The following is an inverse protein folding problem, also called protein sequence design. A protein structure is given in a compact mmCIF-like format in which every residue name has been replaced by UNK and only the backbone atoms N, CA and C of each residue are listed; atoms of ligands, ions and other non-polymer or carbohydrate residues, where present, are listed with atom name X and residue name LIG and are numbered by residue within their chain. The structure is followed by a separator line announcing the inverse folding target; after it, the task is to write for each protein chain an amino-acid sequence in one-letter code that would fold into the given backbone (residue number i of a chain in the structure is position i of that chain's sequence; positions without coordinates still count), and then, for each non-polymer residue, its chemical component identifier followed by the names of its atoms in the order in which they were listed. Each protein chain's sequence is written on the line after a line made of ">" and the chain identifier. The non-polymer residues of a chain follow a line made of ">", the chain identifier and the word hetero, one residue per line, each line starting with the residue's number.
data_IF_896823535426
#
_entry.id   IF_896823535426
#
_cell.length_a   1.000
_cell.length_b   1.000
_cell.length_c   1.000
_cell.angle_alpha   90.00
_cell.angle_beta   90.00
_cell.angle_gamma   90.00
#
_symmetry.space_group_name_H-M   'P 1'
#
loop_
_entity.id
_entity.type
_entity.pdbx_description
1 polymer ?
#
# COMPACT_ATOMS: atom_id res chain seq x y z
N UNK A 1 -24.30 87.95 13.18
CA UNK A 1 -24.29 86.03 12.93
C UNK A 1 -23.31 85.84 14.18
N UNK A 2 -23.62 85.16 15.49
CA UNK A 2 -23.01 84.91 16.49
C UNK A 2 -22.38 83.79 16.37
N UNK A 3 -20.70 84.04 16.90
CA UNK A 3 -19.73 82.92 16.39
C UNK A 3 -20.10 81.70 17.88
N UNK A 4 -20.66 80.78 17.80
CA UNK A 4 -20.32 79.75 18.72
C UNK A 4 -18.71 79.50 19.71
N UNK A 5 -18.25 80.72 20.65
CA UNK A 5 -17.04 80.31 21.10
C UNK A 5 -17.39 79.38 22.18
N UNK A 6 -16.63 78.17 22.37
CA UNK A 6 -16.60 76.70 23.22
C UNK A 6 -15.89 77.19 24.13
N UNK A 7 -16.86 77.22 25.14
CA UNK A 7 -16.11 77.27 26.65
C UNK A 7 -15.22 76.74 27.18
N UNK A 8 -14.53 77.03 28.30
CA UNK A 8 -13.00 76.35 28.54
C UNK A 8 -13.43 75.06 29.42
N UNK A 9 -15.07 74.97 30.08
CA UNK A 9 -15.63 74.15 30.63
C UNK A 9 -16.40 72.89 29.51
N UNK A 10 -16.30 73.17 28.36
CA UNK A 10 -17.01 72.52 27.54
C UNK A 10 -15.99 71.53 26.65
N UNK A 11 -14.47 72.54 26.57
CA UNK A 11 -13.08 72.34 26.20
C UNK A 11 -12.70 71.02 27.20
N UNK A 12 -12.46 71.40 28.74
CA UNK A 12 -12.07 70.04 29.61
C UNK A 12 -12.99 68.93 29.74
N UNK A 13 -14.37 69.05 29.57
CA UNK A 13 -15.30 68.14 29.12
C UNK A 13 -14.86 67.21 28.42
N UNK A 14 -14.84 67.53 27.08
CA UNK A 14 -14.20 67.21 25.50
C UNK A 14 -12.46 66.43 25.53
N UNK A 15 -11.90 66.85 26.39
CA UNK A 15 -10.23 66.62 26.72
C UNK A 15 -10.47 65.12 27.93
N UNK A 16 -11.47 64.89 29.01
CA UNK A 16 -11.45 64.07 29.94
C UNK A 16 -12.62 63.05 28.83
N UNK A 17 -13.58 63.26 27.94
CA UNK A 17 -13.84 62.58 27.42
C UNK A 17 -13.00 61.49 26.33
N UNK A 18 -12.18 62.24 26.24
CA UNK A 18 -10.91 61.71 24.88
C UNK A 18 -9.98 60.75 25.50
N UNK A 19 -9.76 61.29 26.27
CA UNK A 19 -8.64 61.00 27.85
C UNK A 19 -9.78 59.00 28.16
N UNK A 20 -10.43 59.43 28.36
CA UNK A 20 -11.65 58.05 29.16
C UNK A 20 -11.36 56.97 27.56
N UNK A 21 -11.66 57.58 26.60
CA UNK A 21 -11.96 57.09 25.38
C UNK A 21 -10.47 56.40 24.60
N UNK A 22 -9.42 57.38 25.03
CA UNK A 22 -8.05 56.32 24.79
C UNK A 22 -7.41 55.28 25.90
N UNK A 23 -7.96 55.53 26.88
CA UNK A 23 -7.68 54.08 27.92
C UNK A 23 -8.52 53.38 27.77
N UNK A 24 -9.92 53.44 27.61
CA UNK A 24 -10.54 52.51 27.02
C UNK A 24 -10.17 51.80 25.59
N UNK A 25 -9.70 52.52 24.73
CA UNK A 25 -9.33 51.78 23.33
C UNK A 25 -7.83 50.92 23.73
N UNK A 26 -7.11 51.45 24.51
CA UNK A 26 -5.65 50.81 24.98
C UNK A 26 -6.02 49.45 25.80
N UNK A 27 -6.96 49.34 26.69
CA UNK A 27 -7.07 48.15 27.19
C UNK A 27 -7.75 47.50 26.15
N UNK A 28 -8.55 47.95 25.40
CA UNK A 28 -8.96 46.89 24.47
C UNK A 28 -8.12 46.32 23.39
N UNK A 29 -7.12 46.93 22.98
CA UNK A 29 -6.50 46.33 22.44
C UNK A 29 -5.53 45.47 22.97
N UNK A 30 -5.16 45.88 24.12
CA UNK A 30 -4.15 45.00 24.76
C UNK A 30 -4.69 43.30 25.23
N UNK A 31 -6.10 43.81 25.20
CA UNK A 31 -7.12 42.24 25.75
C UNK A 31 -7.35 41.60 24.57
N UNK A 32 -7.06 42.42 22.87
CA UNK A 32 -7.58 41.87 22.07
C UNK A 32 -6.04 41.15 21.62
N UNK A 33 -4.97 41.50 21.92
CA UNK A 33 -3.55 41.53 22.05
C UNK A 33 -3.39 40.09 23.11
N UNK A 34 -3.77 40.12 23.76
CA UNK A 34 -3.95 38.77 24.86
C UNK A 34 -4.77 37.57 24.25
N UNK A 35 -5.60 38.15 24.03
CA UNK A 35 -6.87 37.19 23.02
C UNK A 35 -6.20 36.17 22.39
N UNK A 36 -5.23 36.17 21.11
CA UNK A 36 -4.53 36.95 19.85
C UNK A 36 -3.79 35.58 20.49
N UNK A 37 -2.78 35.92 21.18
CA UNK A 37 -1.42 35.62 21.93
C UNK A 37 -2.39 34.07 21.97
N UNK A 38 -3.05 33.76 23.00
CA UNK A 38 -3.51 32.47 23.32
C UNK A 38 -4.33 31.63 22.76
N UNK A 39 -4.86 32.35 21.77
CA UNK A 39 -5.48 31.46 20.18
C UNK A 39 -4.67 31.16 19.70
N UNK A 40 -3.23 32.09 19.68
CA UNK A 40 -2.26 31.09 18.70
C UNK A 40 -1.48 30.20 19.34
N UNK A 41 -1.03 30.39 20.56
CA UNK A 41 -0.22 29.17 21.46
C UNK A 41 -0.65 28.29 21.46
N UNK A 42 -2.66 28.19 21.44
CA UNK A 42 -2.95 26.69 21.64
C UNK A 42 -3.29 26.03 20.27
N UNK A 43 -3.28 27.00 18.79
CA UNK A 43 -3.02 26.78 17.50
C UNK A 43 -2.29 25.62 17.08
N UNK A 44 -0.65 26.31 18.02
CA UNK A 44 0.37 25.77 17.49
C UNK A 44 0.74 24.51 18.58
N UNK A 45 -0.12 24.50 20.13
CA UNK A 45 -0.59 23.11 20.31
C UNK A 45 -1.13 22.01 19.80
N UNK A 46 -1.83 22.54 19.06
CA UNK A 46 -2.89 21.56 18.30
C UNK A 46 -2.43 20.50 16.87
N UNK A 47 -1.31 21.81 16.53
CA UNK A 47 -0.64 21.31 15.38
C UNK A 47 0.34 20.84 16.03
N UNK A 48 1.51 20.83 16.71
CA UNK A 48 2.31 19.99 16.93
C UNK A 48 1.78 18.63 17.68
N UNK A 49 0.01 17.77 18.28
CA UNK A 49 0.00 17.24 18.41
C UNK A 49 -0.65 16.46 17.26
N UNK A 50 -1.01 17.28 16.64
CA UNK A 50 -1.24 16.68 15.40
C UNK A 50 -0.60 16.17 14.22
N UNK A 51 0.71 16.76 14.10
CA UNK A 51 1.67 15.81 13.73
C UNK A 51 2.72 15.20 14.22
N UNK A 52 2.34 14.93 15.41
CA UNK A 52 2.78 13.67 16.52
C UNK A 52 2.04 12.38 15.76
N UNK A 53 0.63 13.10 15.87
CA UNK A 53 -0.47 11.69 15.45
C UNK A 53 -0.32 10.96 14.43
N UNK A 54 -0.01 12.43 13.19
CA UNK A 54 0.86 12.11 12.00
C UNK A 54 1.70 10.63 11.56
N UNK A 55 2.82 11.34 12.25
CA UNK A 55 4.22 10.64 12.27
C UNK A 55 3.68 8.90 13.04
N UNK A 56 3.32 9.20 14.25
CA UNK A 56 3.20 7.89 14.49
C UNK A 56 1.55 6.49 14.34
N UNK A 57 1.07 7.27 13.55
CA UNK A 57 0.23 6.64 12.14
C UNK A 57 0.99 6.18 11.19
N UNK A 58 1.94 7.02 10.40
CA UNK A 58 2.55 6.82 9.38
C UNK A 58 3.83 5.78 9.78
N UNK A 59 4.43 5.67 11.05
CA UNK A 59 5.50 4.35 11.38
C UNK A 59 4.69 3.37 11.67
N UNK A 60 3.39 3.44 12.38
CA UNK A 60 2.94 2.07 12.63
C UNK A 60 2.68 1.22 10.89
N UNK A 61 2.05 1.95 9.93
CA UNK A 61 1.48 2.10 8.60
C UNK A 61 2.41 1.20 8.24
N UNK A 62 4.08 1.60 7.94
CA UNK A 62 5.45 1.28 7.66
C UNK A 62 5.51 -0.08 8.16
N UNK A 63 5.32 -0.05 9.59
CA UNK A 63 5.71 -1.26 9.95
C UNK A 63 4.54 -2.33 9.76
N UNK A 64 3.60 -2.11 9.32
CA UNK A 64 2.89 -3.16 8.62
C UNK A 64 2.58 -3.66 7.06
N UNK A 65 3.10 -2.36 6.90
CA UNK A 65 3.56 -2.57 5.07
C UNK A 65 4.56 -3.55 5.01
N UNK A 66 5.50 -2.88 5.67
CA UNK A 66 7.06 -3.89 5.78
C UNK A 66 6.78 -5.71 6.32
N UNK A 67 5.76 -5.88 7.51
CA UNK A 67 5.00 -6.76 7.53
C UNK A 67 4.70 -7.92 6.84
N UNK A 68 3.86 -7.17 5.93
CA UNK A 68 3.02 -7.69 5.09
C UNK A 68 4.06 -8.53 3.72
N UNK A 69 4.89 -7.15 3.38
CA UNK A 69 5.82 -7.44 1.96
C UNK A 69 6.49 -9.08 2.45
N UNK A 70 6.78 -8.93 3.63
CA UNK A 70 7.91 -10.42 4.31
C UNK A 70 6.94 -11.37 4.59
N UNK A 71 5.72 -11.56 4.95
CA UNK A 71 4.86 -12.25 4.32
C UNK A 71 4.48 -12.55 3.47
N UNK A 72 4.61 -12.05 2.49
CA UNK A 72 4.01 -12.30 1.02
C UNK A 72 5.34 -12.90 0.47
N UNK A 73 6.71 -12.59 0.52
CA UNK A 73 7.64 -13.25 0.41
C UNK A 73 7.93 -14.48 0.45
N UNK A 74 7.33 -15.00 1.93
CA UNK A 74 7.64 -16.24 2.52
C UNK A 74 6.36 -16.93 1.39
N UNK A 75 5.20 -16.17 1.36
CA UNK A 75 4.24 -17.44 0.61
C UNK A 75 4.38 -17.63 -1.05
N UNK A 76 5.82 -16.65 -1.02
CA UNK A 76 5.84 -16.75 -3.04
C UNK A 76 7.23 -17.56 -2.81
N UNK A 77 7.76 -18.07 -1.60
CA UNK A 77 8.95 -18.92 -2.38
C UNK A 77 8.70 -20.21 -1.49
N UNK A 78 7.44 -19.97 -0.95
CA UNK A 78 6.36 -21.52 0.04
C UNK A 78 5.50 -21.96 -1.93
N UNK A 79 5.40 -20.87 -2.58
CA UNK A 79 4.70 -21.19 -3.90
C UNK A 79 6.20 -21.95 -4.99
N UNK A 80 6.97 -21.29 -4.85
CA UNK A 80 8.08 -21.61 -5.60
C UNK A 80 8.35 -23.35 -5.42
N UNK A 81 8.39 -23.39 -4.31
CA UNK A 81 8.85 -25.06 -4.05
C UNK A 81 8.12 -25.87 -4.37
N UNK A 82 6.55 -25.67 -4.05
CA UNK A 82 5.62 -25.89 -4.55
C UNK A 82 5.53 -25.91 -5.90
N UNK A 83 6.04 -25.57 -6.85
CA UNK A 83 6.56 -25.73 -8.28
C UNK A 83 6.87 -26.16 -9.23
N UNK A 84 8.45 -25.98 -8.02
CA UNK A 84 9.63 -26.87 -8.27
C UNK A 84 9.21 -28.25 -8.26
N UNK A 85 8.48 -29.09 -6.92
CA UNK A 85 7.99 -30.39 -7.02
C UNK A 85 7.16 -30.89 -8.37
N UNK A 86 6.11 -29.80 -8.93
CA UNK A 86 5.68 -30.08 -9.38
C UNK A 86 5.95 -30.32 -10.79
N UNK A 87 7.12 -29.26 -11.39
CA UNK A 87 7.80 -30.37 -12.65
C UNK A 87 8.57 -31.14 -12.40
N UNK A 88 9.17 -31.32 -11.14
CA UNK A 88 9.89 -32.73 -11.10
C UNK A 88 8.98 -34.02 -11.13
N UNK A 89 8.12 -34.07 -10.61
CA UNK A 89 6.32 -35.32 -11.10
C UNK A 89 5.90 -35.17 -12.51
N UNK A 90 5.93 -33.95 -13.11
CA UNK A 90 6.19 -33.76 -14.76
C UNK A 90 7.37 -34.26 -15.50
N UNK A 91 8.27 -33.80 -14.45
CA UNK A 91 9.33 -34.59 -15.55
C UNK A 91 9.35 -36.44 -15.39
N UNK A 92 9.28 -36.19 -14.14
CA UNK A 92 9.03 -38.41 -13.73
C UNK A 92 7.79 -38.55 -14.62
N UNK A 93 6.94 -38.39 -14.57
CA UNK A 93 5.59 -38.70 -15.71
C UNK A 93 6.12 -38.71 -17.24
N UNK A 94 6.65 -37.99 -17.81
CA UNK A 94 7.29 -37.53 -18.91
C UNK A 94 8.11 -38.36 -18.79
N UNK A 95 9.09 -38.96 -18.67
CA UNK A 95 9.88 -40.24 -18.19
C UNK A 95 9.50 -41.44 -18.50
N UNK A 96 8.04 -41.45 -17.80
CA UNK A 96 7.72 -43.10 -17.56
C UNK A 96 6.83 -42.99 -19.12
N UNK A 97 5.95 -41.89 -19.58
CA UNK A 97 5.57 -41.90 -20.65
C UNK A 97 6.48 -42.62 -22.23
N UNK A 98 7.56 -42.01 -21.74
CA UNK A 98 8.60 -42.25 -22.81
C UNK A 98 8.80 -43.60 -23.06
N UNK A 99 9.59 -44.41 -21.76
CA UNK A 99 9.79 -45.36 -21.46
C UNK A 99 8.56 -46.57 -21.78
N UNK A 100 6.89 -46.17 -21.49
CA UNK A 100 6.06 -47.10 -22.58
C UNK A 100 5.80 -47.07 -23.38
N UNK A 101 6.10 -45.97 -23.59
CA UNK A 101 5.73 -45.58 -25.52
C UNK A 101 6.88 -46.79 -26.35
N UNK A 102 8.09 -46.42 -25.44
CA UNK A 102 9.15 -47.32 -25.90
C UNK A 102 8.99 -48.92 -26.19
N UNK A 103 8.54 -49.41 -24.99
CA UNK A 103 8.15 -50.34 -24.58
C UNK A 103 7.16 -51.39 -25.75
N UNK A 104 5.98 -50.46 -25.90
CA UNK A 104 5.03 -50.54 -26.82
C UNK A 104 5.27 -50.37 -28.23
N UNK A 105 6.12 -49.88 -28.38
CA UNK A 105 6.90 -49.67 -29.76
C UNK A 105 7.14 -51.04 -30.20
N UNK A 106 8.57 -51.17 -29.34
CA UNK A 106 8.94 -52.40 -29.31
C UNK A 106 8.61 -53.62 -29.48
N UNK A 107 7.06 -54.05 -28.64
CA UNK A 107 6.52 -55.14 -28.81
C UNK A 107 5.50 -55.02 -30.38
N UNK A 108 5.25 -53.55 -30.36
CA UNK A 108 4.50 -53.54 -31.70
C UNK A 108 5.46 -54.58 -32.82
N UNK A 109 6.92 -53.91 -33.18
CA UNK A 109 8.10 -54.02 -33.62
C UNK A 109 7.87 -55.87 -34.13
N UNK A 110 8.19 -56.53 -32.87
CA UNK A 110 8.20 -58.06 -32.68
C UNK A 110 6.87 -58.79 -33.30
N UNK A 111 5.65 -58.23 -33.16
CA UNK A 111 4.75 -58.77 -33.58
C UNK A 111 4.64 -58.66 -35.01
N UNK A 112 4.54 -57.43 -35.67
CA UNK A 112 4.79 -57.36 -37.00
C UNK A 112 5.76 -57.80 -37.71
N UNK A 113 7.09 -58.58 -37.05
CA UNK A 113 8.04 -59.56 -37.57
C UNK A 113 7.33 -60.87 -37.67
N UNK A 114 6.26 -61.60 -36.51
CA UNK A 114 6.20 -62.59 -36.61
C UNK A 114 5.12 -62.93 -37.77
N UNK A 115 4.17 -62.09 -37.71
CA UNK A 115 2.98 -61.92 -38.55
C UNK A 115 4.05 -61.94 -39.90
N UNK A 116 4.49 -61.27 -40.31
CA UNK A 116 5.37 -61.03 -41.89
C UNK A 116 5.90 -62.36 -41.98
N UNK A 117 6.29 -62.94 -41.13
CA UNK A 117 7.05 -64.17 -41.37
C UNK A 117 5.85 -65.57 -41.57
N UNK A 118 4.93 -65.43 -40.96
CA UNK A 118 3.83 -66.58 -40.95
C UNK A 118 3.58 -66.17 -42.37
N UNK A 119 3.07 -65.14 -42.71
CA UNK A 119 2.99 -64.38 -44.05
C UNK A 119 3.73 -65.38 -45.12
N UNK A 120 4.53 -65.08 -45.18
CA UNK A 120 5.77 -65.39 -45.99
C UNK A 120 6.14 -66.87 -45.89
N UNK A 121 6.06 -67.62 -44.87
CA UNK A 121 6.06 -69.18 -44.70
C UNK A 121 4.97 -69.73 -45.57
N UNK A 122 3.39 -69.32 -45.43
CA UNK A 122 2.74 -69.55 -46.30
C UNK A 122 2.58 -69.46 -47.77
N UNK A 123 2.95 -68.47 -48.04
CA UNK A 123 2.50 -67.86 -49.49
C UNK A 123 3.71 -68.66 -50.18
N UNK A 124 5.05 -68.73 -50.04
CA UNK A 124 6.38 -69.52 -50.60
C UNK A 124 6.67 -70.98 -50.26
N UNK A 125 5.93 -71.29 -48.93
CA UNK A 125 6.15 -73.17 -48.08
C UNK A 125 4.90 -73.35 -48.40
N UNK A 126 4.38 -74.03 -49.12
CA UNK A 126 2.92 -74.63 -48.50
C UNK A 126 2.97 -75.87 -47.74
N UNK A 127 2.82 -75.90 -47.11
CA UNK A 127 2.53 -77.00 -46.40
C UNK A 127 1.81 -78.38 -47.50
N UNK A 128 2.35 -79.30 -47.88
CA UNK A 128 1.84 -80.76 -48.88
C UNK A 128 0.55 -81.26 -47.63
#
# INVERSE_FOLDING_TARGET
>A
MAEAVVSKDQFNEFVKRMEQGFHHADQRHNDLLAAMNERFAQADQRHNDLLRVLDQRFAQADQRHNDLLRVLDQRFDQIDQRFAQVDQRFNDLRQDVRALTTAVQRQMWVLIAVVVGVVVKMLFFPTP
#
